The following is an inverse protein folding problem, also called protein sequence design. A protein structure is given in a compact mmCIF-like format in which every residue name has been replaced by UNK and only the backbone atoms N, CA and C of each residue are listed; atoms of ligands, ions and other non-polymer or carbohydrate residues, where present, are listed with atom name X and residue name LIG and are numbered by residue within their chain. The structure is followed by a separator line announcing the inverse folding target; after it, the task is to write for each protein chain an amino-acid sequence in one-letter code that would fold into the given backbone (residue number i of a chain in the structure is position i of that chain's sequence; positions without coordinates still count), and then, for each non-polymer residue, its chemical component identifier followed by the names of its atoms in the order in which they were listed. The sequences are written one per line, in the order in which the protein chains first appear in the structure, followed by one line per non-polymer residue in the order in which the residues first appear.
data_IF_331225582067
#
_entry.id   IF_331225582067
#
_cell.length_a   1.000
_cell.length_b   1.000
_cell.length_c   1.000
_cell.angle_alpha   90.00
_cell.angle_beta   90.00
_cell.angle_gamma   90.00
#
_symmetry.space_group_name_H-M   'P 1'
#
loop_
_entity.id
_entity.type
_entity.pdbx_description
1 polymer ?
#
# COMPACT_ATOMS: atom_id res chain seq x y z
N UNK A 1 -26.66 7.30 -9.88
CA UNK A 1 -25.95 6.06 -10.22
C UNK A 1 -25.71 5.15 -8.97
N UNK A 2 -26.37 4.71 -8.50
CA UNK A 2 -26.20 3.82 -7.20
C UNK A 2 -25.38 2.61 -7.35
N UNK A 3 -24.11 2.63 -7.00
CA UNK A 3 -23.32 1.14 -6.97
C UNK A 3 -22.74 0.78 -5.56
N UNK A 4 -24.32 -0.86 -5.67
CA UNK A 4 -24.52 -1.09 -4.47
C UNK A 4 -23.21 -2.24 -4.34
N UNK A 5 -22.98 -2.38 -3.23
CA UNK A 5 -21.45 -3.99 -3.45
C UNK A 5 -22.51 -4.33 -2.57
N UNK A 6 -22.26 -6.31 -3.18
CA UNK A 6 -22.87 -6.80 -2.52
C UNK A 6 -22.34 -6.92 -1.35
N UNK A 7 -23.37 -7.96 0.18
CA UNK A 7 -22.15 -8.10 1.17
C UNK A 7 -21.57 -9.91 1.31
N UNK A 8 -20.40 -9.77 1.33
CA UNK A 8 -19.56 -10.55 1.54
C UNK A 8 -19.91 -11.36 2.69
N UNK A 9 -20.20 -12.66 2.38
CA UNK A 9 -20.01 -14.14 3.15
C UNK A 9 -18.40 -14.36 4.18
N UNK A 10 -18.29 -14.42 5.20
CA UNK A 10 -16.91 -14.30 6.17
C UNK A 10 -15.87 -15.32 5.91
N UNK A 11 -14.49 -15.00 5.27
CA UNK A 11 -13.22 -15.25 5.06
C UNK A 11 -12.33 -14.16 5.58
N UNK A 12 -11.72 -14.25 6.71
CA UNK A 12 -10.98 -12.53 7.07
C UNK A 12 -9.29 -13.07 6.90
N UNK A 13 -9.11 -12.89 5.30
CA UNK A 13 -7.81 -12.66 4.79
C UNK A 13 -7.81 -11.34 4.18
N UNK A 14 -7.15 -9.96 4.70
CA UNK A 14 -6.91 -9.12 4.58
C UNK A 14 -5.52 -9.00 3.99
N UNK A 15 -5.71 -8.57 2.74
CA UNK A 15 -4.66 -8.77 1.23
C UNK A 15 -4.54 -6.95 1.06
N UNK A 16 -3.23 -6.73 0.47
CA UNK A 16 -3.28 -5.66 -0.43
C UNK A 16 -4.10 -5.98 -1.65
N UNK A 17 -4.65 -5.17 -1.83
CA UNK A 17 -5.86 -4.27 -3.25
C UNK A 17 -5.19 -4.05 -3.84
N UNK A 18 -4.82 -4.85 -5.58
CA UNK A 18 -4.56 -3.81 -6.54
C UNK A 18 -5.61 -3.36 -7.49
N UNK A 19 -6.31 -2.57 -8.31
CA UNK A 19 -7.20 -2.01 -9.07
C UNK A 19 -6.04 -1.86 -10.62
N UNK A 20 -6.62 -2.42 -11.62
CA UNK A 20 -5.66 -2.42 -12.56
C UNK A 20 -6.76 -1.60 -13.61
N UNK A 21 -6.61 -0.47 -14.55
CA UNK A 21 -7.73 0.39 -15.41
C UNK A 21 -6.52 0.84 -16.46
N UNK A 22 -6.92 0.68 -17.36
CA UNK A 22 -6.42 1.11 -19.43
C UNK A 22 -7.31 2.36 -19.41
N UNK A 23 -8.39 2.91 -18.78
CA UNK A 23 -10.14 4.08 -19.04
C UNK A 23 -8.94 5.06 -19.24
N UNK A 24 -7.59 5.82 -18.46
CA UNK A 24 -7.18 6.84 -17.86
C UNK A 24 -6.40 7.81 -18.66
N UNK A 25 -6.06 7.10 -20.15
CA UNK A 25 -5.42 7.20 -20.88
C UNK A 25 -3.90 6.35 -21.02
N UNK A 26 -2.81 6.99 -21.12
CA UNK A 26 -1.57 5.98 -22.01
C UNK A 26 -0.54 5.28 -20.91
N UNK A 27 -0.99 4.57 -20.09
CA UNK A 27 -0.48 3.58 -18.76
C UNK A 27 -1.21 2.88 -18.61
N UNK A 28 -0.34 1.80 -17.69
CA UNK A 28 -0.97 0.75 -16.31
C UNK A 28 -1.56 1.69 -15.29
N UNK A 29 -3.00 2.32 -14.76
CA UNK A 29 -3.08 2.65 -13.64
C UNK A 29 -3.33 1.38 -12.74
N UNK A 30 -2.20 1.47 -11.31
CA UNK A 30 -2.74 0.68 -10.56
C UNK A 30 -3.51 1.36 -9.40
N UNK A 31 -4.44 1.46 -8.27
CA UNK A 31 -5.03 1.52 -7.50
C UNK A 31 -4.79 0.69 -6.02
N UNK A 32 -3.89 0.96 -4.98
CA UNK A 32 -3.74 0.07 -3.97
C UNK A 32 -4.15 0.41 -3.34
N UNK A 33 -4.90 -0.17 -2.55
CA UNK A 33 -5.50 -0.10 -0.98
C UNK A 33 -4.96 -1.37 -0.10
N UNK A 34 -5.28 -0.91 1.01
CA UNK A 34 -4.75 -1.79 2.31
C UNK A 34 -6.00 -2.29 2.57
N UNK A 35 -6.76 -3.63 3.06
CA UNK A 35 -8.12 -4.07 2.98
C UNK A 35 -9.44 -4.23 2.16
N UNK A 36 -9.12 -4.75 0.82
CA UNK A 36 -10.51 -5.01 0.02
C UNK A 36 -10.29 -6.58 0.31
N UNK A 37 -11.29 -6.65 -0.26
CA UNK A 37 -11.73 -8.39 -0.79
C UNK A 37 -11.97 -8.15 -2.06
N UNK A 38 -11.05 -9.17 -2.89
CA UNK A 38 -11.03 -8.68 -4.54
C UNK A 38 -12.02 -9.60 -4.80
N UNK A 39 -12.93 -9.57 -6.18
CA UNK A 39 -13.77 -10.59 -6.24
C UNK A 39 -13.37 -11.72 -7.61
N UNK A 40 -13.69 -12.96 -6.96
CA UNK A 40 -13.16 -14.20 -7.13
C UNK A 40 -12.48 -14.63 -8.50
N UNK A 41 -12.57 -13.86 -9.74
CA UNK A 41 -13.00 -14.26 -11.13
C UNK A 41 -10.94 -13.84 -11.45
N UNK A 42 -10.36 -14.74 -11.00
CA UNK A 42 -8.89 -15.44 -11.32
C UNK A 42 -7.90 -14.42 -12.05
N UNK A 43 -6.97 -14.70 -10.90
CA UNK A 43 -5.48 -15.36 -11.95
C UNK A 43 -5.16 -16.88 -10.62
N UNK A 44 -4.56 -17.87 -11.38
CA UNK A 44 -3.77 -18.87 -11.49
C UNK A 44 -2.42 -18.94 -9.68
N UNK A 45 -3.29 -19.91 -9.46
CA UNK A 45 -2.86 -20.20 -7.82
C UNK A 45 -1.61 -21.54 -7.64
N UNK A 46 -0.65 -21.33 -7.14
CA UNK A 46 -0.10 -22.21 -6.36
C UNK A 46 0.09 -21.90 -5.39
N UNK A 47 0.00 -22.74 -4.25
CA UNK A 47 -0.23 -22.27 -2.67
C UNK A 47 0.84 -23.06 -2.17
N UNK A 48 1.82 -22.79 -1.63
CA UNK A 48 2.41 -23.09 -0.16
C UNK A 48 1.77 -22.20 0.84
N UNK A 49 0.99 -22.53 1.93
CA UNK A 49 0.92 -22.13 3.11
C UNK A 49 1.26 -20.95 3.70
N UNK A 50 2.62 -21.13 3.43
CA UNK A 50 3.62 -20.37 4.63
C UNK A 50 4.06 -19.08 4.01
N UNK A 51 3.81 -18.62 2.64
CA UNK A 51 4.77 -17.34 2.00
C UNK A 51 3.81 -16.33 1.25
N UNK A 52 2.78 -16.85 1.66
CA UNK A 52 1.70 -15.55 1.02
C UNK A 52 2.31 -14.82 -0.22
N UNK A 53 3.53 -15.31 -0.95
CA UNK A 53 3.31 -14.65 -2.34
C UNK A 53 3.28 -15.33 -3.48
N UNK A 54 2.16 -14.16 -3.72
CA UNK A 54 1.23 -14.50 -5.52
C UNK A 54 2.35 -14.02 -6.64
N UNK A 55 2.86 -14.96 -7.68
CA UNK A 55 3.75 -14.71 -8.66
C UNK A 55 2.69 -14.88 -9.79
N UNK A 56 2.36 -14.18 -10.57
CA UNK A 56 1.88 -13.95 -11.71
C UNK A 56 2.99 -13.99 -12.78
N UNK A 57 3.11 -14.78 -13.72
CA UNK A 57 4.03 -15.26 -14.59
C UNK A 57 3.32 -14.11 -15.64
N UNK A 58 4.16 -13.34 -16.32
CA UNK A 58 3.02 -12.50 -17.46
C UNK A 58 3.08 -13.54 -18.73
N UNK A 59 2.33 -13.69 -19.86
CA UNK A 59 2.33 -14.18 -20.86
C UNK A 59 3.07 -13.63 -22.09
N UNK A 60 3.25 -12.31 -21.67
CA UNK A 60 4.64 -11.49 -23.03
C UNK A 60 5.72 -11.10 -22.31
N UNK A 61 6.58 -10.73 -22.64
CA UNK A 61 7.49 -10.12 -22.99
C UNK A 61 7.23 -8.31 -22.53
N UNK A 62 6.77 -8.48 -20.82
CA UNK A 62 6.70 -7.01 -20.43
C UNK A 62 7.64 -6.29 -20.17
N UNK A 63 8.02 -5.02 -20.38
CA UNK A 63 8.83 -4.67 -19.92
C UNK A 63 9.41 -4.50 -18.17
N UNK A 64 8.54 -4.60 -17.69
CA UNK A 64 8.16 -3.97 -16.43
C UNK A 64 7.53 -5.20 -15.25
N UNK A 65 8.14 -5.53 -14.48
CA UNK A 65 7.72 -6.88 -13.86
C UNK A 65 7.22 -5.99 -12.19
N UNK A 66 5.86 -6.59 -11.64
CA UNK A 66 5.17 -5.65 -10.58
C UNK A 66 5.32 -7.30 -9.62
N UNK A 67 5.93 -6.78 -8.69
CA UNK A 67 5.67 -7.83 -7.25
C UNK A 67 4.44 -7.23 -6.10
N UNK A 68 3.58 -8.01 -5.99
CA UNK A 68 2.54 -7.39 -4.86
C UNK A 68 2.76 -8.13 -3.45
N UNK A 69 2.90 -7.64 -2.56
CA UNK A 69 2.96 -8.65 -0.83
C UNK A 69 2.56 -7.82 0.18
N UNK A 70 1.97 -8.40 0.85
CA UNK A 70 1.57 -7.52 2.12
C UNK A 70 2.78 -7.31 3.28
N UNK A 71 3.55 -7.88 3.12
CA UNK A 71 4.78 -8.18 4.06
C UNK A 71 5.97 -6.97 2.92
N UNK A 72 6.65 -6.04 3.87
CA UNK A 72 8.02 -6.31 2.69
C UNK A 72 8.48 -7.02 3.05
N UNK A 73 9.12 -6.91 1.83
CA UNK A 73 10.43 -8.32 0.98
C UNK A 73 11.89 -7.57 1.74
N UNK A 74 12.14 -6.51 1.12
CA UNK A 74 13.49 -5.48 1.44
C UNK A 74 13.84 -5.94 2.35
N UNK A 75 12.85 -5.70 3.65
CA UNK A 75 13.57 -5.57 4.66
C UNK A 75 13.61 -7.14 5.69
N UNK A 76 13.65 -7.93 4.71
CA UNK A 76 13.50 -9.47 4.84
C UNK A 76 15.35 -10.05 4.86
N UNK A 77 15.40 -10.85 5.39
CA UNK A 77 16.78 -11.79 5.27
C UNK A 77 16.65 -12.00 3.85
N UNK A 78 17.99 -11.81 3.46
CA UNK A 78 18.27 -11.94 1.91
C UNK A 78 18.30 -13.48 1.49
N UNK A 79 18.96 -14.40 2.02
CA UNK A 79 18.93 -15.67 2.02
C UNK A 79 17.51 -16.31 2.27
N UNK A 80 16.58 -15.97 2.45
CA UNK A 80 15.55 -16.36 2.65
C UNK A 80 14.46 -15.71 1.23
N UNK A 81 14.48 -14.71 1.04
CA UNK A 81 13.87 -13.93 0.04
C UNK A 81 14.34 -14.06 -1.48
N UNK A 82 16.37 -13.96 -1.56
CA UNK A 82 16.32 -14.04 -2.77
C UNK A 82 16.56 -14.80 -3.54
N UNK A 83 16.10 -16.68 -3.71
CA UNK A 83 15.86 -17.40 -4.53
C UNK A 83 14.38 -16.82 -5.25
N UNK A 84 13.17 -16.04 -4.66
CA UNK A 84 12.11 -15.74 -5.07
C UNK A 84 12.13 -15.08 -5.92
N UNK A 85 13.46 -13.77 -5.03
CA UNK A 85 13.70 -12.74 -6.03
C UNK A 85 13.99 -13.21 -7.33
N UNK A 86 15.06 -13.63 -7.26
CA UNK A 86 15.65 -14.35 -8.83
C UNK A 86 15.16 -14.85 -9.57
N UNK A 87 14.16 -15.72 -9.35
CA UNK A 87 12.94 -16.34 -10.33
C UNK A 87 11.70 -15.25 -10.70
N UNK A 88 11.39 -13.87 -9.95
CA UNK A 88 10.53 -13.40 -10.20
C UNK A 88 10.57 -12.20 -11.25
N UNK A 89 12.16 -11.90 -10.62
CA UNK A 89 12.89 -10.50 -11.70
C UNK A 89 12.04 -9.16 -11.47
N UNK A 90 11.38 -8.77 -9.72
CA UNK A 90 10.72 -8.02 -10.00
C UNK A 90 11.30 -6.40 -10.09
N UNK A 91 10.95 -5.69 -10.39
CA UNK A 91 11.55 -4.14 -10.90
C UNK A 91 10.60 -3.15 -9.79
N UNK A 92 9.05 -3.92 -9.49
CA UNK A 92 8.59 -3.25 -8.50
C UNK A 92 8.01 -3.61 -7.70
N UNK A 93 7.79 -3.98 -5.98
CA UNK A 93 7.22 -4.43 -5.38
C UNK A 93 6.76 -3.30 -4.75
N UNK A 94 5.08 -3.96 -4.56
CA UNK A 94 3.71 -2.76 -3.72
C UNK A 94 3.92 -3.92 -2.23
N UNK A 95 4.09 -3.14 -0.82
CA UNK A 95 3.86 -3.88 -0.13
C UNK A 95 2.76 -2.86 0.78
N UNK A 96 2.58 -3.34 1.71
CA UNK A 96 1.96 -2.76 3.59
C UNK A 96 2.12 -3.10 4.44
N UNK A 97 1.35 -3.79 5.93
CA UNK A 97 1.74 -4.22 6.46
C UNK A 97 1.72 -3.45 7.68
N UNK A 98 2.67 -2.59 7.82
CA UNK A 98 3.12 -1.28 9.09
C UNK A 98 2.23 -0.22 8.66
N UNK A 99 1.87 -0.17 7.86
CA UNK A 99 0.56 0.97 7.63
C UNK A 99 1.20 2.41 7.82
N UNK A 100 3.10 2.39 7.43
CA UNK A 100 3.26 3.67 6.89
C UNK A 100 3.72 3.79 5.65
N UNK A 101 3.97 4.80 4.46
CA UNK A 101 4.15 4.98 3.37
C UNK A 101 5.64 5.13 3.35
N UNK A 102 6.04 4.20 2.50
CA UNK A 102 7.54 4.47 2.68
C UNK A 102 8.37 3.74 1.61
N UNK A 103 9.23 4.42 0.75
CA UNK A 103 10.10 3.59 -0.08
C UNK A 103 11.06 2.92 -0.04
N UNK A 104 11.32 1.54 -0.33
CA UNK A 104 12.70 0.88 0.26
C UNK A 104 13.52 0.93 -1.70
N UNK A 105 14.52 1.14 -1.43
CA UNK A 105 15.29 1.38 -2.58
C UNK A 105 16.41 0.70 -2.49
N UNK A 106 17.02 0.09 -3.44
CA UNK A 106 18.26 -0.93 -3.24
C UNK A 106 18.78 -1.09 -5.03
N UNK A 107 19.81 -0.91 -5.48
CA UNK A 107 20.50 -0.49 -6.96
C UNK A 107 20.91 -1.89 -7.08
N UNK A 108 21.36 -2.55 -6.30
CA UNK A 108 22.12 -4.16 -6.46
C UNK A 108 21.81 -5.31 -5.71
N UNK A 109 20.07 -5.28 -5.49
CA UNK A 109 19.43 -6.39 -4.82
C UNK A 109 19.39 -7.52 -5.77
N UNK A 110 19.79 -7.45 -7.35
CA UNK A 110 19.55 -8.88 -7.85
C UNK A 110 20.88 -9.31 -8.42
N UNK A 111 22.13 -8.97 -7.92
CA UNK A 111 23.74 -8.78 -7.98
C UNK A 111 23.64 -10.22 -6.98
N UNK A 112 24.29 -11.12 -7.63
CA UNK A 112 24.92 -12.35 -7.18
C UNK A 112 26.30 -11.63 -5.54
N UNK A 113 26.08 -10.86 -5.02
CA UNK A 113 26.94 -10.35 -3.84
C UNK A 113 26.18 -10.96 -2.93
N UNK A 114 26.98 -10.92 -1.47
CA UNK A 114 27.13 -11.32 0.10
C UNK A 114 25.59 -10.99 0.78
N UNK A 115 25.92 -11.19 1.30
CA UNK A 115 24.90 -12.41 2.70
C UNK A 115 23.29 -10.84 3.08
N UNK A 116 24.14 -9.66 2.82
CA UNK A 116 23.01 -8.67 3.28
C UNK A 116 22.78 -7.68 2.06
N UNK A 117 21.55 -6.71 1.78
CA UNK A 117 21.02 -6.32 0.96
C UNK A 117 21.60 -4.26 0.87
N UNK A 118 21.56 -3.75 0.29
CA UNK A 118 22.00 -2.15 0.37
C UNK A 118 20.53 -0.93 0.19
N UNK A 119 19.70 -1.78 1.12
CA UNK A 119 18.55 -1.07 0.91
C UNK A 119 18.43 -0.07 1.83
N UNK A 120 18.12 1.27 0.92
CA UNK A 120 17.58 2.52 1.63
C UNK A 120 16.29 2.76 1.75
N UNK A 121 16.15 3.28 3.11
CA UNK A 121 14.80 3.86 3.29
C UNK A 121 14.19 5.02 3.24
N UNK A 122 13.30 5.70 2.38
CA UNK A 122 12.85 6.72 2.48
C UNK A 122 11.26 7.08 3.18
N UNK A 123 11.03 7.65 3.84
CA UNK A 123 9.63 8.18 4.34
C UNK A 123 9.26 8.82 3.55
N UNK A 124 7.99 9.02 3.35
CA UNK A 124 6.73 9.39 2.21
C UNK A 124 5.44 9.86 2.95
N UNK A 125 5.84 9.75 3.98
CA UNK A 125 4.24 10.11 4.89
C UNK A 125 4.02 11.76 4.65
N UNK A 126 4.60 12.51 4.29
CA UNK A 126 4.64 13.85 4.01
C UNK A 126 4.16 14.48 2.64
N UNK A 127 4.82 13.44 1.66
CA UNK A 127 4.70 13.62 0.32
C UNK A 127 3.33 14.50 -0.37
N UNK A 128 3.54 15.29 -0.96
CA UNK A 128 2.51 16.33 -1.29
C UNK A 128 2.40 16.08 -3.11
N UNK A 129 3.63 15.96 -3.61
CA UNK A 129 3.30 15.87 -5.10
C UNK A 129 3.87 14.31 -5.50
N UNK A 130 4.20 14.12 -6.96
CA UNK A 130 4.76 12.80 -7.38
C UNK A 130 5.86 12.48 -7.29
N UNK A 131 6.07 11.00 -6.95
CA UNK A 131 7.82 10.29 -7.17
C UNK A 131 7.16 9.79 -8.51
N UNK A 132 8.60 10.16 -9.14
CA UNK A 132 8.99 9.93 -10.43
C UNK A 132 10.37 9.16 -10.84
N UNK A 133 10.46 7.99 -11.00
CA UNK A 133 11.82 7.28 -10.91
C UNK A 133 11.52 6.32 -12.68
N UNK A 134 12.52 6.00 -12.93
CA UNK A 134 12.35 4.84 -14.19
C UNK A 134 12.61 3.34 -13.28
N UNK A 135 12.25 2.47 -13.67
CA UNK A 135 12.19 1.00 -13.29
C UNK A 135 13.31 0.19 -14.27
N UNK A 136 13.34 0.92 -15.65
CA UNK A 136 14.00 0.06 -16.43
C UNK A 136 15.80 0.33 -16.88
N UNK A 137 16.21 1.70 -15.97
CA UNK A 137 17.34 2.13 -16.11
C UNK A 137 18.19 1.24 -15.65
N UNK A 138 17.80 0.88 -14.74
CA UNK A 138 19.27 0.08 -13.88
C UNK A 138 18.25 -1.69 -13.35
N UNK A 139 18.86 -2.27 -14.22
CA UNK A 139 18.44 -4.09 -13.97
C UNK A 139 18.79 -4.76 -13.08
N UNK A 140 19.80 -4.24 -11.76
CA UNK A 140 19.85 -4.90 -11.01
C UNK A 140 18.78 -3.99 -9.76
N UNK A 141 18.04 -2.92 -9.62
CA UNK A 141 17.80 -2.51 -8.72
C UNK A 141 16.20 -2.95 -8.74
N UNK A 142 15.40 -2.97 -7.36
CA UNK A 142 14.40 -3.15 -7.40
C UNK A 142 13.64 -1.68 -6.52
N UNK A 143 12.48 -1.20 -6.51
CA UNK A 143 12.00 -0.25 -5.81
C UNK A 143 10.74 -0.85 -5.15
N UNK A 144 10.93 -1.16 -3.47
CA UNK A 144 9.60 -1.56 -2.91
C UNK A 144 8.89 -0.34 -2.49
N UNK A 145 7.85 -0.26 -2.53
CA UNK A 145 6.56 0.93 -2.09
C UNK A 145 5.71 0.35 -1.05
N UNK A 146 5.94 0.38 0.05
CA UNK A 146 5.15 0.45 0.78
C UNK A 146 3.93 1.41 0.86
N UNK A 147 2.49 0.87 1.11
CA UNK A 147 1.51 1.80 0.78
C UNK A 147 1.12 1.96 2.12
N UNK A 148 0.65 3.23 1.81
CA UNK A 148 -0.38 3.93 3.63
C UNK A 148 -1.57 2.66 4.00
N UNK A 149 -1.82 2.44 4.84
CA UNK A 149 -3.30 1.83 5.29
C UNK A 149 -4.43 3.00 4.67
N UNK A 150 -5.29 2.77 4.22
CA UNK A 150 -6.78 3.31 4.55
C UNK A 150 -7.39 3.70 5.09
N UNK A 151 -7.63 2.64 5.99
CA UNK A 151 -8.52 2.03 7.23
C UNK A 151 -8.30 2.40 8.44
N UNK A 152 -9.23 3.12 8.70
CA UNK A 152 -9.21 4.15 10.34
C UNK A 152 -9.26 3.02 11.40
N UNK A 153 -9.37 2.02 10.99
CA UNK A 153 -9.50 0.59 12.18
C UNK A 153 -7.50 0.23 12.64
N UNK A 154 -6.72 0.75 11.88
CA UNK A 154 -5.24 0.60 12.29
C UNK A 154 -4.72 1.40 13.08
N UNK A 155 -5.28 2.63 13.46
CA UNK A 155 -4.74 3.88 14.85
C UNK A 155 -3.65 4.89 14.13
N UNK A 156 -3.44 4.53 13.21
CA UNK A 156 -2.34 5.61 11.98
C UNK A 156 -2.73 6.89 12.09
N UNK A 157 -2.17 8.22 12.43
CA UNK A 157 -2.51 9.21 11.71
C UNK A 157 -2.49 10.19 10.34
N UNK A 158 -2.06 9.18 9.11
CA UNK A 158 -1.45 9.31 8.69
C UNK A 158 -2.24 8.15 7.28
N UNK A 159 -3.63 9.11 6.78
CA UNK A 159 -3.98 7.70 5.80
C UNK A 159 -4.33 7.54 4.65
N UNK A 160 -4.14 7.23 3.68
CA UNK A 160 -4.17 7.14 2.51
C UNK A 160 -4.07 6.19 0.86
N UNK A 161 -4.61 6.49 0.08
CA UNK A 161 -4.39 5.46 -1.15
C UNK A 161 -3.00 5.36 -2.03
N UNK A 162 -2.64 4.72 -2.11
CA UNK A 162 -1.73 4.66 -3.37
C UNK A 162 -2.05 4.68 -4.81
N UNK A 163 -1.55 5.25 -5.86
CA UNK A 163 -1.73 5.78 -7.01
C UNK A 163 -0.76 5.55 -7.43
N UNK A 164 -0.15 4.18 -8.47
CA UNK A 164 0.96 4.27 -9.28
C UNK A 164 0.21 4.72 -10.77
N UNK A 165 0.98 4.58 -11.36
CA UNK A 165 1.10 5.27 -13.13
C UNK A 165 2.08 4.54 -13.80
N UNK A 166 2.28 3.45 -14.61
CA UNK A 166 3.33 2.95 -14.74
C UNK A 166 3.30 2.74 -16.73
N UNK A 167 4.01 3.45 -17.50
CA UNK A 167 4.25 3.72 -18.67
C UNK A 167 4.90 2.79 -19.25
N UNK A 168 5.12 2.54 -20.57
CA UNK A 168 5.47 1.55 -21.27
C UNK A 168 6.99 2.08 -21.60
N UNK A 169 7.79 2.98 -21.43
CA UNK A 169 9.40 3.45 -21.08
C UNK A 169 9.57 3.02 -20.01
N UNK A 170 8.98 2.26 -19.21
CA UNK A 170 9.53 2.07 -17.64
C UNK A 170 9.18 3.42 -16.58
N UNK A 171 8.75 4.68 -17.22
CA UNK A 171 8.58 5.38 -15.57
C UNK A 171 7.21 4.89 -14.87
N UNK A 172 7.81 5.44 -13.94
CA UNK A 172 6.41 5.14 -12.68
C UNK A 172 6.86 6.68 -11.89
N UNK A 173 5.21 6.96 -12.20
CA UNK A 173 4.77 7.93 -11.64
C UNK A 173 4.19 7.27 -9.70
N UNK A 174 4.57 7.52 -8.98
CA UNK A 174 3.84 7.21 -7.58
C UNK A 174 3.11 8.62 -6.73
N UNK A 175 2.10 8.48 -6.69
CA UNK A 175 1.65 9.59 -5.64
C UNK A 175 0.30 8.78 -4.64
N UNK A 176 0.63 9.72 -3.13
CA UNK A 176 -0.34 9.23 -2.37
C UNK A 176 -1.46 10.03 -1.98
N UNK A 177 -2.67 9.70 -2.30
CA UNK A 177 -3.87 10.48 -1.91
C UNK A 177 -4.60 10.80 -0.47
N UNK A 178 -3.67 11.02 0.08
CA UNK A 178 -3.94 11.52 1.22
C UNK A 178 -5.63 11.84 2.10
N UNK A 179 -6.02 10.84 2.63
CA UNK A 179 -7.19 11.17 3.26
C UNK A 179 -7.20 12.05 4.49
N UNK A 180 -8.18 12.67 4.38
CA UNK A 180 -8.23 13.97 6.06
C UNK A 180 -8.50 13.35 6.95
N UNK A 181 -7.39 14.40 7.85
CA UNK A 181 -6.96 14.24 9.15
C UNK A 181 -8.16 13.80 10.25
N UNK A 182 -8.93 12.23 10.76
CA UNK A 182 -9.88 11.95 11.46
C UNK A 182 -9.66 12.53 12.94
N UNK A 183 -8.12 12.45 13.08
CA UNK A 183 -8.16 12.66 14.54
C UNK A 183 -8.24 13.92 14.79
N UNK A 184 -8.25 14.92 14.08
CA UNK A 184 -8.02 16.27 14.52
C UNK A 184 -9.98 16.57 14.71
N UNK A 185 -10.74 16.14 13.94
CA UNK A 185 -11.93 15.66 13.62
C UNK A 185 -12.85 15.10 15.80
N UNK A 186 -12.05 13.96 15.59
CA UNK A 186 -12.43 13.00 17.04
C UNK A 186 -11.73 14.27 18.08
N UNK A 187 -10.89 14.89 18.54
CA UNK A 187 -10.53 15.52 19.43
C UNK A 187 -11.68 16.96 19.27
N UNK A 188 -12.27 17.70 18.13
CA UNK A 188 -13.08 18.16 18.37
C UNK A 188 -14.28 18.13 18.52
N UNK A 189 -14.83 16.56 18.50
CA UNK A 189 -15.78 16.17 18.91
C UNK A 189 -15.95 16.32 20.75
N UNK A 190 -14.55 15.12 21.12
CA UNK A 190 -14.67 15.17 22.48
C UNK A 190 -14.30 16.57 23.01
N UNK A 191 -14.26 17.55 22.60
CA UNK A 191 -14.21 18.91 23.37
C UNK A 191 -15.67 19.21 23.12
N UNK A 192 -16.44 19.25 22.13
CA UNK A 192 -17.78 19.71 22.32
C UNK A 192 -18.60 19.00 23.45
N UNK A 193 -18.91 17.09 23.42
CA UNK A 193 -18.87 16.95 24.47
C UNK A 193 -18.87 17.47 25.62
N UNK A 194 -17.24 17.92 25.77
CA UNK A 194 -17.30 18.68 26.90
C UNK A 194 -18.10 19.73 27.73
N UNK A 195 -17.88 20.59 26.68
CA UNK A 195 -18.79 21.71 26.77
C UNK A 195 -20.39 21.83 27.11
N UNK A 196 -20.45 20.79 26.21
CA UNK A 196 -22.23 20.24 26.32
C UNK A 196 -22.21 19.76 27.73
N UNK A 197 -21.52 18.76 27.95
CA UNK A 197 -21.67 18.13 29.79
C UNK A 197 -21.70 19.00 30.59
N UNK A 198 -20.59 20.66 30.28
CA UNK A 198 -20.64 21.39 31.45
C UNK A 198 -21.29 22.35 31.23
N UNK A 199 -22.52 22.59 30.60
CA UNK A 199 -23.36 23.27 30.76
C UNK A 199 -24.61 22.69 30.80
N UNK A 200 -24.45 21.21 30.74
CA UNK A 200 -25.78 20.59 31.18
C UNK A 200 -25.46 20.34 32.69
N UNK A 201 -24.47 21.01 33.38
CA UNK A 201 -23.79 20.19 34.88
C UNK A 201 -24.42 21.66 35.68
N UNK A 202 -23.90 22.60 34.61
CA UNK A 202 -23.93 23.68 35.46
C UNK A 202 -25.66 23.99 35.48
N UNK A 203 -26.46 23.85 34.31
CA UNK A 203 -27.80 24.42 34.43
C UNK A 203 -28.66 23.56 35.57
N UNK A 204 -28.35 22.27 35.41
CA UNK A 204 -28.60 21.33 36.80
C UNK A 204 -28.22 22.09 37.87
N UNK A 205 -27.42 22.62 38.50
CA UNK A 205 -27.32 22.85 39.24
C UNK A 205 -28.01 24.16 39.89
N UNK A 206 -28.04 24.79 38.70
CA UNK A 206 -28.60 26.18 39.13
C UNK A 206 -30.35 26.36 39.14
N UNK A 207 -30.62 24.76 38.68
CA UNK A 207 -31.98 24.68 38.95
C UNK A 207 -32.46 24.13 39.85
N UNK A 208 -31.33 23.08 40.94
CA UNK A 208 -31.77 23.21 42.39
C UNK A 208 -31.62 23.43 43.19
N UNK A 209 -30.49 24.75 43.69
CA UNK A 209 -30.74 25.98 44.32
C UNK A 209 -32.25 26.53 43.68
#
# INVERSE_FOLDING_TARGET
LDMQFPEPRFLEKRMLAASFGNKLGPGIHIFLTHNTILPRDKPFVISNPEDMVWVVRPRKASPVHVLVSHLSVLVRDKMRVNPILQQVRPHLIFSGHWHKATVFLCNDCMKDDDFSWSVKQRNIEDMTGWMVTNLTEKPFSITEIMVPTCSYRMGVPHMGYGVAIIRKNGELSYTVLWTPARYKMLYGYLVAICVCLLVCLTSRLFRKR
#
